data_IF_105354517978
#
_entry.id   IF_105354517978
#
_cell.length_a   1.000
_cell.length_b   1.000
_cell.length_c   1.000
_cell.angle_alpha   90.00
_cell.angle_beta   90.00
_cell.angle_gamma   90.00
#
_symmetry.space_group_name_H-M   'P 1'
#
loop_
_entity.id
_entity.type
_entity.pdbx_description
1 polymer ?
#
# COMPACT_ATOMS: atom_id res chain seq x y z
N UNK A 1 16.06 6.61 -4.89
CA UNK A 1 15.19 7.53 -6.04
C UNK A 1 16.25 7.91 -6.79
N UNK A 2 15.81 7.83 -8.16
CA UNK A 2 16.77 7.83 -9.09
C UNK A 2 16.54 9.58 -9.84
N UNK A 3 17.42 10.21 -9.77
CA UNK A 3 16.59 11.75 -10.15
C UNK A 3 16.80 12.08 -11.31
N UNK A 4 16.19 11.47 -12.09
CA UNK A 4 16.36 11.76 -13.54
C UNK A 4 15.38 12.87 -14.12
N UNK A 5 16.03 13.61 -15.06
CA UNK A 5 15.61 15.04 -15.12
C UNK A 5 14.86 14.78 -16.47
N UNK A 6 13.29 15.37 -16.54
CA UNK A 6 12.90 14.88 -18.04
C UNK A 6 13.00 16.07 -18.82
N UNK A 7 13.43 15.89 -19.84
CA UNK A 7 13.08 17.26 -21.04
C UNK A 7 11.92 17.74 -21.67
N UNK A 8 11.83 18.29 -22.22
CA UNK A 8 10.98 18.80 -23.09
C UNK A 8 10.34 17.83 -24.43
N UNK A 9 11.31 17.76 -24.71
CA UNK A 9 11.40 16.90 -25.86
C UNK A 9 10.50 15.37 -25.49
N UNK A 10 10.89 15.03 -24.06
CA UNK A 10 10.71 13.63 -23.36
C UNK A 10 8.78 13.69 -22.83
N UNK A 11 8.65 15.29 -21.94
CA UNK A 11 7.58 15.29 -21.50
C UNK A 11 6.74 15.41 -23.27
N UNK A 12 6.68 15.89 -24.00
CA UNK A 12 6.16 15.82 -25.49
C UNK A 12 6.06 14.67 -25.93
N UNK A 13 7.03 13.75 -26.07
CA UNK A 13 6.31 12.28 -26.71
C UNK A 13 6.06 11.58 -25.20
N UNK A 14 6.07 11.83 -24.18
CA UNK A 14 5.14 11.08 -23.06
C UNK A 14 3.84 11.28 -23.30
N UNK A 15 2.98 12.59 -23.64
CA UNK A 15 2.18 12.86 -23.69
C UNK A 15 1.02 12.07 -25.08
N UNK A 16 2.30 12.32 -26.11
CA UNK A 16 1.84 11.48 -27.56
C UNK A 16 1.71 9.80 -27.17
N UNK A 17 2.56 9.54 -26.12
CA UNK A 17 2.57 7.98 -26.43
C UNK A 17 1.26 7.27 -24.76
N UNK A 18 0.88 8.56 -24.61
CA UNK A 18 -0.31 8.21 -23.50
C UNK A 18 0.35 7.72 -22.47
N UNK A 19 1.98 8.18 -21.90
CA UNK A 19 2.06 7.55 -20.61
C UNK A 19 2.25 8.73 -19.45
N UNK A 20 1.80 8.53 -18.13
CA UNK A 20 1.83 9.08 -17.10
C UNK A 20 3.22 9.42 -16.47
N UNK A 21 3.30 10.82 -15.90
CA UNK A 21 4.55 11.36 -15.04
C UNK A 21 4.65 9.94 -14.23
N UNK A 22 3.95 9.51 -13.46
CA UNK A 22 4.23 7.82 -12.24
C UNK A 22 4.60 6.97 -13.27
N UNK A 23 4.11 6.60 -14.57
CA UNK A 23 4.37 5.30 -14.96
C UNK A 23 5.98 5.71 -15.93
N UNK A 24 6.71 6.55 -15.69
CA UNK A 24 8.20 7.24 -15.92
C UNK A 24 9.25 6.37 -14.30
N UNK A 25 8.09 6.78 -12.98
CA UNK A 25 8.79 6.85 -11.77
C UNK A 25 8.28 5.10 -11.45
N UNK A 26 8.22 4.37 -11.87
CA UNK A 26 7.31 2.73 -12.18
C UNK A 26 8.71 2.30 -12.91
N UNK A 27 8.63 2.67 -13.82
CA UNK A 27 9.51 1.76 -15.02
C UNK A 27 10.83 2.32 -14.94
N UNK A 28 11.85 3.43 -14.21
CA UNK A 28 12.94 3.03 -13.80
C UNK A 28 12.98 2.83 -12.33
N UNK A 29 12.19 2.53 -11.70
CA UNK A 29 12.53 1.75 -10.21
C UNK A 29 12.25 0.18 -10.65
N UNK A 30 11.37 -0.46 -11.34
CA UNK A 30 11.24 -1.76 -11.76
C UNK A 30 12.07 -2.26 -13.17
N UNK A 31 11.94 -1.20 -13.77
CA UNK A 31 13.26 -1.13 -14.68
C UNK A 31 14.63 -1.81 -14.86
N UNK A 32 14.96 -3.02 -15.85
CA UNK A 32 16.34 -3.25 -15.95
C UNK A 32 16.79 -2.62 -16.82
N UNK A 33 18.67 -2.44 -16.82
CA UNK A 33 19.33 -1.65 -18.23
C UNK A 33 19.23 -2.67 -19.43
N UNK A 34 18.56 -1.91 -20.83
CA UNK A 34 18.35 -2.51 -21.72
C UNK A 34 18.92 -1.72 -22.94
N UNK A 35 19.71 -2.35 -23.86
CA UNK A 35 21.07 -1.67 -24.57
C UNK A 35 22.07 -0.71 -23.82
N UNK A 36 22.35 0.63 -24.59
CA UNK A 36 23.13 1.64 -23.99
C UNK A 36 22.44 2.44 -23.26
N UNK A 37 21.02 2.88 -23.35
CA UNK A 37 20.39 4.30 -22.96
C UNK A 37 19.08 3.93 -22.46
N UNK A 38 18.73 2.25 -22.27
CA UNK A 38 17.02 2.16 -21.98
C UNK A 38 16.93 1.43 -20.64
N UNK A 39 15.52 1.25 -20.05
CA UNK A 39 15.18 0.63 -19.37
C UNK A 39 14.37 -0.16 -19.51
N UNK A 40 14.08 -1.19 -19.48
CA UNK A 40 12.70 -2.15 -19.99
C UNK A 40 12.48 -3.01 -18.51
N UNK A 41 11.07 -2.76 -17.94
CA UNK A 41 10.44 -3.85 -17.37
C UNK A 41 10.33 -5.29 -17.88
N UNK A 42 11.31 -6.36 -17.08
CA UNK A 42 10.80 -7.77 -18.15
C UNK A 42 9.28 -8.04 -17.67
N UNK A 43 8.89 -8.82 -18.62
CA UNK A 43 7.60 -9.88 -17.88
C UNK A 43 7.99 -10.34 -16.55
N UNK A 44 8.56 -10.74 -16.08
CA UNK A 44 9.37 -11.63 -15.16
C UNK A 44 8.88 -10.68 -13.46
N UNK A 45 9.98 -9.55 -13.95
CA UNK A 45 9.91 -8.57 -12.92
C UNK A 45 8.48 -8.01 -13.01
N UNK A 46 8.03 -7.79 -13.96
CA UNK A 46 6.44 -7.32 -13.86
C UNK A 46 5.30 -8.06 -12.91
N UNK A 47 4.98 -9.22 -13.20
CA UNK A 47 4.92 -10.67 -12.53
C UNK A 47 5.01 -10.66 -11.31
N UNK A 48 5.75 -10.65 -11.02
CA UNK A 48 6.67 -10.70 -9.12
C UNK A 48 6.61 -9.59 -8.12
N UNK A 49 6.20 -8.23 -8.95
CA UNK A 49 6.03 -7.04 -8.41
C UNK A 49 4.26 -7.16 -8.54
N UNK A 50 3.86 -7.33 -9.29
CA UNK A 50 2.44 -7.40 -9.25
C UNK A 50 1.78 -8.84 -8.11
N UNK A 51 2.37 -9.42 -7.78
CA UNK A 51 2.11 -10.90 -7.10
C UNK A 51 2.15 -9.99 -5.48
N UNK A 52 3.85 -9.77 -5.42
CA UNK A 52 4.16 -8.55 -3.95
C UNK A 52 2.95 -7.72 -3.80
N UNK A 53 2.29 -6.81 -4.69
CA UNK A 53 1.63 -6.08 -4.35
C UNK A 53 -0.24 -6.39 -3.92
N UNK A 54 -0.14 -7.60 -4.56
CA UNK A 54 -1.37 -7.95 -4.28
C UNK A 54 -1.58 -8.55 -3.27
N UNK A 55 -0.44 -9.61 -2.90
CA UNK A 55 -0.16 -10.12 -1.40
C UNK A 55 -0.29 -9.08 -0.36
N UNK A 56 0.28 -7.68 -0.51
CA UNK A 56 0.49 -6.77 0.31
C UNK A 56 -1.02 -6.08 0.64
N UNK A 57 -1.76 -5.76 -0.48
CA UNK A 57 -3.14 -5.88 -0.78
C UNK A 57 -3.93 -6.53 -0.39
N UNK A 58 -3.92 -7.71 -0.01
CA UNK A 58 -4.83 -9.18 1.04
C UNK A 58 -4.50 -8.71 2.32
N UNK A 59 -3.34 -8.41 2.96
CA UNK A 59 -2.49 -8.13 4.30
C UNK A 59 -3.11 -7.18 4.69
N UNK A 60 -3.08 -6.07 4.18
CA UNK A 60 -4.21 -4.61 4.17
C UNK A 60 -5.57 -5.21 4.61
N UNK A 61 -6.28 -5.46 3.68
CA UNK A 61 -7.47 -5.70 3.51
C UNK A 61 -7.76 -6.87 4.73
N UNK A 62 -7.32 -7.75 5.28
CA UNK A 62 -7.52 -8.73 6.20
C UNK A 62 -6.82 -7.65 7.58
N UNK A 63 -5.98 -6.67 8.12
CA UNK A 63 -5.51 -6.16 8.67
C UNK A 63 -6.50 -4.80 9.15
N UNK A 64 -7.72 -4.95 8.11
CA UNK A 64 -8.59 -3.51 8.37
C UNK A 64 -9.35 -3.33 9.14
N UNK A 65 -9.70 -2.42 9.60
CA UNK A 65 -10.07 -2.31 11.06
C UNK A 65 -9.17 -2.85 12.68
N UNK A 66 -8.52 -3.54 12.01
CA UNK A 66 -7.94 -4.49 13.44
C UNK A 66 -6.81 -3.41 13.96
N UNK A 67 -6.72 -3.71 15.74
CA UNK A 67 -6.46 -2.92 16.78
C UNK A 67 -5.40 -3.74 17.26
N UNK A 68 -4.13 -3.14 16.90
CA UNK A 68 -2.89 -3.58 17.73
C UNK A 68 -2.65 -2.81 19.10
N UNK A 69 -2.74 -3.59 20.64
CA UNK A 69 -2.05 -2.99 21.94
C UNK A 69 -0.63 -3.14 21.67
N UNK A 70 -0.28 -2.07 22.07
CA UNK A 70 1.41 -1.86 22.40
C UNK A 70 2.08 -1.19 24.12
N UNK A 71 2.98 -1.68 24.06
CA UNK A 71 3.61 -1.58 25.40
C UNK A 71 5.01 -1.21 25.60
N UNK A 72 5.40 -0.02 25.39
CA UNK A 72 7.22 0.15 25.29
C UNK A 72 7.31 -0.53 23.96
N UNK A 73 8.03 -1.27 23.58
CA UNK A 73 8.24 -1.87 22.29
C UNK A 73 7.84 -3.68 22.01
N UNK A 74 7.01 -3.27 22.77
CA UNK A 74 6.22 -5.38 22.63
C UNK A 74 4.47 -5.09 22.21
N UNK A 75 4.33 -5.90 21.50
CA UNK A 75 2.74 -5.84 20.74
C UNK A 75 2.08 -7.05 22.08
N UNK A 76 1.33 -6.49 23.18
CA UNK A 76 0.37 -7.27 23.77
C UNK A 76 -0.61 -8.10 23.20
N UNK A 77 -1.37 -7.57 22.23
CA UNK A 77 -2.30 -8.28 21.69
C UNK A 77 -2.93 -7.82 20.53
N UNK A 78 -3.09 -8.49 19.55
CA UNK A 78 -3.78 -7.80 18.48
C UNK A 78 -5.78 -8.31 18.05
N UNK A 79 -6.61 -7.35 18.27
CA UNK A 79 -7.95 -7.74 17.74
C UNK A 79 -8.89 -6.79 16.66
N UNK A 80 -9.72 -7.49 15.95
CA UNK A 80 -10.77 -6.95 15.47
C UNK A 80 -11.22 -5.99 16.06
N UNK A 81 -11.80 -4.74 15.70
CA UNK A 81 -12.32 -3.60 16.19
C UNK A 81 -13.88 -3.38 16.07
N UNK A 82 -14.31 -4.15 17.13
CA UNK A 82 -15.85 -4.15 17.67
C UNK A 82 -16.44 -2.81 16.56
N UNK A 83 -17.01 -3.45 15.68
CA UNK A 83 -18.32 -2.27 15.19
C UNK A 83 -18.71 -0.91 16.20
N UNK A 84 -18.65 0.17 15.92
CA UNK A 84 -18.88 1.27 16.87
C UNK A 84 -20.24 0.87 17.28
N UNK A 85 -21.10 0.50 16.74
CA UNK A 85 -22.99 0.03 17.10
C UNK A 85 -22.77 -0.29 17.94
N UNK A 86 -21.87 -2.03 18.22
CA UNK A 86 -22.21 -2.96 19.48
C UNK A 86 -22.10 -1.99 20.84
N UNK A 87 -21.38 -0.83 21.21
CA UNK A 87 -20.67 -0.53 22.63
C UNK A 87 -21.38 0.57 22.63
N UNK A 88 -22.61 0.79 22.38
CA UNK A 88 -23.59 1.81 22.67
C UNK A 88 -24.70 0.94 23.96
N UNK A 89 -24.66 -0.30 23.52
CA UNK A 89 -25.59 -1.51 24.21
C UNK A 89 -24.70 -1.53 25.99
N UNK A 90 -23.50 -2.00 25.80
CA UNK A 90 -22.88 -2.66 26.87
C UNK A 90 -22.42 -1.45 27.91
N UNK A 91 -22.51 0.04 27.67
CA UNK A 91 -22.27 0.88 28.70
C UNK A 91 -23.57 0.92 29.74
N UNK A 92 -24.51 0.50 29.22
CA UNK A 92 -26.10 0.48 30.02
C UNK A 92 -26.65 -0.32 30.80
N UNK A 93 -25.81 -1.39 31.59
CA UNK A 93 -26.42 -2.61 32.02
C UNK A 93 -25.89 -2.64 33.06
N UNK A 94 -24.92 -1.66 33.96
CA UNK A 94 -24.26 -2.20 35.73
C UNK A 94 -24.97 -0.94 36.30
N UNK A 95 -26.36 -1.10 36.90
CA UNK A 95 -26.81 -0.14 37.95
C UNK A 95 -27.65 -1.71 38.26
N UNK A 96 -27.80 -2.34 39.01
CA UNK A 96 -28.61 -3.16 39.79
C UNK A 96 -28.01 -3.93 40.72
N UNK A 97 -27.84 -3.44 42.29
CA UNK A 97 -27.70 -4.63 43.21
C UNK A 97 -28.41 -3.82 44.09
N UNK A 98 -29.84 -3.84 44.73
CA UNK A 98 -30.07 -3.45 45.86
C UNK A 98 -30.94 -5.04 46.26
N UNK A 99 -30.42 -5.34 47.36
CA UNK A 99 -31.25 -5.40 48.86
C UNK A 99 -29.98 -5.76 49.81
#
# INVERSE_FOLDING_TARGET
MLDLQMTNHAEIRRQQRGFRKADIDVLVALGEPCGHDGYRIPRRVAQDEIQRLKARIRQIERLSESIAIVTGNAVITVHHGENRRANGRRRKGGNNEGN
#
